data_IF_508014365320
#
_entry.id   IF_508014365320
#
_cell.length_a   1.000
_cell.length_b   1.000
_cell.length_c   1.000
_cell.angle_alpha   90.00
_cell.angle_beta   90.00
_cell.angle_gamma   90.00
#
_symmetry.space_group_name_H-M   'P 1'
#
loop_
_entity.id
_entity.type
_entity.pdbx_description
1 polymer ?
#
# COMPACT_ATOMS: atom_id res chain seq x y z
N UNK A 1 15.40 23.21 -65.70
CA UNK A 1 16.20 23.12 -64.84
C UNK A 1 14.81 23.03 -63.52
N UNK A 2 14.48 22.04 -63.29
CA UNK A 2 13.20 21.61 -62.67
C UNK A 2 12.69 20.15 -62.56
N UNK A 3 14.15 19.49 -62.14
CA UNK A 3 14.09 17.84 -62.09
C UNK A 3 14.49 17.29 -60.84
N UNK A 4 15.97 18.05 -60.37
CA UNK A 4 16.60 17.53 -58.91
C UNK A 4 15.84 17.61 -57.90
N UNK A 5 15.39 18.69 -57.80
CA UNK A 5 14.87 19.41 -56.26
C UNK A 5 13.61 18.51 -55.44
N UNK A 6 13.07 17.79 -56.63
CA UNK A 6 11.75 17.05 -56.44
C UNK A 6 12.15 15.63 -55.29
N UNK A 7 13.14 15.00 -55.70
CA UNK A 7 14.12 14.00 -55.05
C UNK A 7 14.18 14.02 -53.84
N UNK A 8 15.68 15.06 -53.88
CA UNK A 8 16.10 15.41 -52.17
C UNK A 8 15.40 15.62 -51.16
N UNK A 9 14.09 16.38 -51.42
CA UNK A 9 12.85 16.21 -50.09
C UNK A 9 11.94 15.00 -49.90
N UNK A 10 11.70 14.46 -50.98
CA UNK A 10 11.39 12.88 -50.87
C UNK A 10 11.96 11.99 -49.89
N UNK A 11 13.53 12.06 -50.28
CA UNK A 11 14.36 10.74 -49.49
C UNK A 11 14.64 11.26 -48.39
N UNK A 12 14.29 13.16 -48.18
CA UNK A 12 15.30 13.51 -46.62
C UNK A 12 13.76 13.56 -45.80
N UNK A 13 12.23 13.22 -46.16
CA UNK A 13 11.03 13.22 -45.54
C UNK A 13 11.30 11.68 -45.08
N UNK A 14 11.46 10.76 -46.07
CA UNK A 14 11.56 9.30 -46.08
C UNK A 14 12.39 8.55 -44.26
N UNK A 15 13.68 9.65 -44.46
CA UNK A 15 14.60 9.08 -43.59
C UNK A 15 13.99 10.02 -41.78
N UNK A 16 12.84 10.87 -42.30
CA UNK A 16 12.53 11.17 -40.60
C UNK A 16 11.80 10.14 -40.25
N UNK A 17 10.87 9.91 -41.06
CA UNK A 17 9.68 8.94 -40.62
C UNK A 17 10.27 7.89 -40.22
N UNK A 18 11.39 7.06 -40.85
CA UNK A 18 12.27 5.78 -40.27
C UNK A 18 12.66 6.23 -38.79
N UNK A 19 13.48 7.44 -39.05
CA UNK A 19 14.07 7.67 -37.58
C UNK A 19 13.19 7.86 -36.21
N UNK A 20 12.04 8.16 -36.86
CA UNK A 20 10.85 8.56 -35.82
C UNK A 20 10.37 7.34 -35.13
N UNK A 21 9.74 6.35 -36.33
CA UNK A 21 9.38 5.03 -35.71
C UNK A 21 10.58 3.98 -35.33
N UNK A 22 12.05 4.46 -34.96
CA UNK A 22 12.66 3.38 -34.37
C UNK A 22 13.13 4.03 -32.91
N UNK A 23 12.94 5.67 -33.05
CA UNK A 23 12.35 6.14 -31.52
C UNK A 23 11.35 5.35 -30.77
N UNK A 24 10.03 5.21 -31.19
CA UNK A 24 8.71 4.86 -30.68
C UNK A 24 9.41 3.65 -30.26
N UNK A 25 10.01 2.37 -31.18
CA UNK A 25 10.08 1.69 -30.88
C UNK A 25 11.03 1.04 -29.61
N UNK A 26 12.71 2.09 -29.39
CA UNK A 26 13.50 1.73 -28.66
C UNK A 26 12.69 2.10 -27.30
N UNK A 27 11.65 3.28 -27.26
CA UNK A 27 11.16 3.39 -26.15
C UNK A 27 9.88 2.98 -25.66
N UNK A 28 10.12 1.72 -26.40
CA UNK A 28 8.66 0.75 -25.83
C UNK A 28 9.31 -0.43 -24.83
N UNK A 29 10.99 -0.33 -25.30
CA UNK A 29 11.58 -1.60 -25.11
C UNK A 29 12.12 -1.15 -22.91
N UNK A 30 12.04 -0.05 -22.96
CA UNK A 30 12.22 -0.18 -21.32
C UNK A 30 11.46 -0.16 -19.90
N UNK A 31 10.14 -1.51 -20.57
CA UNK A 31 9.56 -1.91 -19.30
C UNK A 31 10.69 -2.63 -18.32
N UNK A 32 11.01 -1.80 -17.05
CA UNK A 32 11.60 -2.56 -15.77
C UNK A 32 11.01 -3.67 -16.14
N UNK A 33 10.91 -5.43 -15.80
CA UNK A 33 10.69 -5.78 -15.04
C UNK A 33 10.05 -5.48 -13.67
N UNK A 34 8.64 -4.92 -13.65
CA UNK A 34 7.91 -4.92 -12.80
C UNK A 34 7.15 -5.98 -12.50
N UNK A 35 7.86 -6.99 -11.88
CA UNK A 35 7.55 -8.41 -11.30
C UNK A 35 6.30 -8.37 -10.16
N UNK A 36 5.15 -8.56 -10.60
CA UNK A 36 3.35 -7.96 -10.23
C UNK A 36 3.61 -8.44 -8.86
N UNK A 37 2.49 -7.68 -7.97
CA UNK A 37 2.94 -7.89 -6.23
C UNK A 37 2.48 -9.36 -6.07
N UNK A 38 1.13 -9.37 -6.71
CA UNK A 38 0.18 -10.54 -6.60
C UNK A 38 1.19 -12.09 -7.08
N UNK A 39 2.13 -11.98 -7.94
CA UNK A 39 3.11 -12.93 -8.37
C UNK A 39 3.84 -12.78 -6.80
N UNK A 40 4.81 -11.97 -6.56
CA UNK A 40 5.68 -12.17 -5.79
C UNK A 40 5.31 -12.89 -4.64
N UNK A 41 3.89 -12.19 -3.65
CA UNK A 41 3.26 -12.39 -2.76
C UNK A 41 2.69 -14.42 -2.56
N UNK A 42 2.11 -14.81 -4.13
CA UNK A 42 2.14 -15.98 -3.97
C UNK A 42 3.18 -16.58 -3.89
N UNK A 43 4.27 -16.30 -4.62
CA UNK A 43 5.62 -17.06 -5.00
C UNK A 43 6.01 -17.58 -3.71
N UNK A 44 6.52 -16.27 -2.29
CA UNK A 44 6.72 -16.55 -1.41
C UNK A 44 5.61 -17.16 -0.37
N UNK A 45 4.19 -17.19 -0.32
CA UNK A 45 3.30 -17.89 0.38
C UNK A 45 3.48 -19.11 -0.14
N UNK A 46 3.61 -19.37 -0.75
CA UNK A 46 4.37 -21.16 -1.79
C UNK A 46 5.45 -21.72 -1.00
N UNK A 47 6.12 -20.90 -0.49
CA UNK A 47 7.73 -21.23 -0.12
C UNK A 47 7.40 -21.51 1.08
N UNK A 48 6.58 -20.79 1.86
CA UNK A 48 6.51 -20.84 3.71
C UNK A 48 5.64 -22.00 3.28
N UNK A 49 4.47 -22.34 2.96
CA UNK A 49 4.13 -23.41 2.99
C UNK A 49 4.79 -24.82 2.54
N UNK A 50 5.87 -24.44 1.72
CA UNK A 50 6.88 -25.83 1.98
C UNK A 50 7.73 -26.00 3.09
N UNK A 51 7.71 -24.81 3.95
CA UNK A 51 9.38 -24.72 4.21
C UNK A 51 8.58 -24.92 5.72
N UNK A 52 7.04 -25.16 6.24
CA UNK A 52 6.61 -25.23 7.64
C UNK A 52 5.96 -26.54 7.90
N UNK A 53 6.22 -27.44 6.79
CA UNK A 53 5.32 -28.91 6.96
C UNK A 53 4.09 -29.24 7.73
N UNK A 54 3.10 -27.79 7.83
CA UNK A 54 1.68 -27.57 8.52
C UNK A 54 0.95 -28.43 7.10
N UNK A 55 -0.21 -29.44 7.79
CA UNK A 55 -1.11 -30.20 7.16
C UNK A 55 -2.07 -28.85 6.81
N UNK A 56 -2.54 -29.01 5.90
CA UNK A 56 -3.46 -28.02 5.04
C UNK A 56 -4.84 -28.12 5.97
N UNK A 57 -5.18 -29.39 6.59
CA UNK A 57 -6.65 -29.20 6.11
C UNK A 57 -6.76 -29.15 7.85
N UNK A 58 -6.05 -28.61 9.14
CA UNK A 58 -6.34 -28.39 10.38
C UNK A 58 -6.70 -27.23 10.67
N UNK A 59 -7.47 -27.22 11.85
CA UNK A 59 -7.51 -26.13 13.03
C UNK A 59 -6.98 -25.33 12.97
N UNK A 60 -6.33 -24.57 12.31
CA UNK A 60 -5.13 -23.49 12.84
C UNK A 60 -6.21 -22.54 14.33
N UNK A 61 -5.91 -23.34 15.12
CA UNK A 61 -5.56 -22.57 16.57
C UNK A 61 -4.35 -21.54 16.50
N UNK A 62 -4.68 -20.39 16.24
CA UNK A 62 -3.58 -19.59 16.44
C UNK A 62 -2.83 -19.02 17.49
N UNK A 63 -2.26 -19.98 17.92
CA UNK A 63 -1.34 -20.31 19.34
C UNK A 63 -0.38 -19.56 19.26
N UNK A 64 0.33 -18.53 19.94
CA UNK A 64 1.41 -17.92 19.43
C UNK A 64 2.59 -18.32 18.91
N UNK A 65 2.82 -19.54 19.20
CA UNK A 65 4.07 -20.70 18.45
C UNK A 65 3.62 -20.65 16.71
N UNK A 66 2.66 -20.51 16.20
CA UNK A 66 2.39 -20.20 14.53
C UNK A 66 2.58 -18.85 14.21
N UNK A 67 1.78 -17.98 15.27
CA UNK A 67 2.52 -16.78 14.89
C UNK A 67 3.82 -16.15 14.46
N UNK A 68 4.74 -16.80 15.72
CA UNK A 68 6.10 -16.24 15.60
C UNK A 68 6.90 -16.82 14.57
N UNK A 69 6.77 -18.68 14.20
CA UNK A 69 6.89 -19.21 13.29
C UNK A 69 6.85 -18.56 11.39
N UNK A 70 5.67 -18.13 11.18
CA UNK A 70 5.37 -17.37 10.11
C UNK A 70 6.20 -15.94 10.57
N UNK A 71 5.99 -15.65 11.41
CA UNK A 71 6.73 -14.23 11.67
C UNK A 71 8.45 -14.25 11.23
N UNK A 72 9.17 -15.32 11.90
CA UNK A 72 10.39 -15.56 11.75
C UNK A 72 10.75 -15.93 10.02
N UNK A 73 10.22 -15.96 9.10
CA UNK A 73 10.56 -16.71 8.06
C UNK A 73 10.88 -15.59 7.17
N UNK A 74 11.68 -15.98 6.44
CA UNK A 74 12.39 -15.16 5.44
C UNK A 74 11.64 -14.69 3.83
N UNK A 75 11.00 -15.46 3.50
CA UNK A 75 9.60 -15.46 2.60
C UNK A 75 8.70 -14.72 3.34
N UNK A 76 8.16 -14.68 4.48
CA UNK A 76 7.73 -14.05 4.88
C UNK A 76 7.95 -12.25 4.83
N UNK A 77 8.84 -12.42 5.63
CA UNK A 77 9.77 -10.91 5.75
C UNK A 77 9.71 -10.14 4.24
N UNK A 78 9.60 -10.47 3.44
CA UNK A 78 9.88 -10.69 1.83
C UNK A 78 8.50 -10.29 1.47
N UNK A 79 7.13 -10.60 2.01
CA UNK A 79 6.40 -10.45 1.99
C UNK A 79 6.03 -8.85 2.34
N UNK A 80 6.02 -8.54 3.77
CA UNK A 80 6.21 -7.51 4.80
C UNK A 80 6.94 -6.33 3.73
N UNK A 81 8.28 -6.61 2.98
CA UNK A 81 9.13 -5.77 2.35
C UNK A 81 8.50 -4.94 1.29
N UNK A 82 7.49 -5.76 0.30
CA UNK A 82 6.41 -5.17 -0.46
C UNK A 82 5.95 -4.15 -0.01
N UNK A 83 5.67 -3.51 1.30
CA UNK A 83 4.91 -2.21 1.99
C UNK A 83 3.54 -1.98 1.72
N UNK A 84 3.56 -0.97 1.00
CA UNK A 84 1.88 -0.46 0.94
C UNK A 84 1.51 -1.02 -0.01
N UNK A 85 2.30 -1.51 -0.97
CA UNK A 85 2.05 -1.97 -2.15
C UNK A 85 1.15 -3.12 -2.13
N UNK A 86 1.31 -3.94 -1.05
CA UNK A 86 0.75 -5.57 -1.28
C UNK A 86 -0.38 -5.04 -0.73
N UNK A 87 -0.93 -4.20 -0.07
CA UNK A 87 -2.00 -4.07 0.70
C UNK A 87 -3.61 -4.55 0.02
N UNK A 88 -3.83 -3.80 -0.97
CA UNK A 88 -4.52 -3.89 -2.03
C UNK A 88 -4.67 -5.37 -2.24
N UNK A 89 -3.58 -6.11 -2.76
CA UNK A 89 -3.50 -7.76 -3.51
C UNK A 89 -3.77 -8.52 -2.34
N UNK A 90 -3.60 -8.66 -1.13
CA UNK A 90 -3.57 -9.32 0.42
C UNK A 90 -4.98 -8.99 0.82
N UNK A 91 -5.29 -8.16 0.34
CA UNK A 91 -7.14 -7.97 0.98
C UNK A 91 -7.94 -8.53 -0.52
N UNK A 92 -7.64 -8.86 -1.38
CA UNK A 92 -7.79 -9.65 -2.96
C UNK A 92 -8.16 -10.87 -2.39
N UNK A 93 -6.70 -11.24 -2.60
CA UNK A 93 -6.07 -12.58 -2.07
C UNK A 93 -6.88 -13.25 -1.19
N UNK A 94 -7.08 -12.57 -0.11
CA UNK A 94 -7.76 -13.53 1.38
C UNK A 94 -9.27 -12.71 0.95
N UNK A 95 -9.77 -12.21 -0.33
CA UNK A 95 -11.10 -12.13 0.03
C UNK A 95 -11.69 -12.97 -0.88
N UNK A 96 -10.62 -13.68 -1.99
CA UNK A 96 -11.31 -14.67 -2.99
C UNK A 96 -10.96 -16.07 -2.08
N UNK A 97 -9.61 -16.16 -1.46
CA UNK A 97 -9.28 -17.49 -0.81
C UNK A 97 -10.60 -18.30 -0.68
N UNK A 98 -10.44 -19.64 -1.13
CA UNK A 98 -11.26 -20.65 -0.54
C UNK A 98 -10.69 -22.19 0.07
N UNK A 99 -10.58 -21.31 1.48
CA UNK A 99 -10.48 -22.48 1.76
C UNK A 99 -9.04 -23.10 2.74
N UNK A 100 -8.19 -22.54 2.01
CA UNK A 100 -6.31 -22.61 2.68
C UNK A 100 -6.85 -21.86 3.62
N UNK A 101 -6.44 -22.32 5.12
CA UNK A 101 -6.99 -21.96 6.71
C UNK A 101 -5.45 -21.17 6.77
N UNK A 102 -4.40 -21.59 6.57
CA UNK A 102 -3.35 -21.14 6.51
C UNK A 102 -2.80 -19.91 5.54
N UNK A 103 -2.85 -20.47 4.06
CA UNK A 103 -2.61 -19.19 3.51
C UNK A 103 -3.54 -17.73 4.19
N UNK A 104 -5.06 -18.32 4.14
CA UNK A 104 -5.21 -16.86 4.76
C UNK A 104 -4.91 -16.53 5.93
N UNK A 105 -4.28 -17.16 6.79
CA UNK A 105 -3.72 -16.67 8.20
C UNK A 105 -2.59 -15.70 7.49
N UNK A 106 -1.43 -16.55 6.90
CA UNK A 106 -0.43 -15.62 6.34
C UNK A 106 -0.32 -14.20 6.10
N UNK A 107 -1.76 -14.68 4.94
CA UNK A 107 -2.18 -13.11 4.31
C UNK A 107 -2.43 -12.27 5.89
N UNK A 108 -3.34 -12.50 6.30
CA UNK A 108 -3.91 -11.61 7.82
C UNK A 108 -2.68 -10.95 8.58
N UNK A 109 -2.21 -11.77 8.98
CA UNK A 109 -0.74 -11.62 9.53
C UNK A 109 0.11 -10.22 8.28
N UNK A 110 -0.14 -10.88 7.28
CA UNK A 110 1.00 -9.73 6.76
C UNK A 110 0.39 -8.16 6.62
N UNK A 111 -0.89 -8.20 6.11
CA UNK A 111 -1.69 -7.44 6.27
C UNK A 111 -1.71 -6.32 7.77
N UNK A 112 -1.94 -6.88 9.02
CA UNK A 112 -1.31 -6.56 10.46
C UNK A 112 0.39 -5.71 10.25
N UNK A 113 1.13 -6.69 9.80
CA UNK A 113 2.20 -6.21 10.06
C UNK A 113 2.59 -5.27 8.95
N UNK A 114 2.18 -4.97 8.03
CA UNK A 114 2.52 -3.90 6.59
C UNK A 114 1.46 -2.59 7.21
N UNK A 115 0.19 -3.08 7.58
CA UNK A 115 -0.50 -1.85 7.96
C UNK A 115 -0.34 -1.39 9.11
N UNK A 116 0.74 -1.73 10.37
CA UNK A 116 0.82 -1.63 11.60
C UNK A 116 -0.51 -1.56 12.46
N UNK A 117 -1.40 -2.20 12.23
CA UNK A 117 -2.04 -2.62 12.58
C UNK A 117 -2.97 -3.60 13.16
N UNK A 118 -3.07 -3.80 14.63
CA UNK A 118 -2.84 -4.75 15.92
C UNK A 118 -4.55 -5.30 15.70
N UNK A 119 -5.13 -5.92 15.13
CA UNK A 119 -6.42 -6.40 15.51
C UNK A 119 -7.00 -7.75 16.94
N UNK A 120 -5.65 -7.87 17.09
CA UNK A 120 -5.45 -9.05 18.29
C UNK A 120 -5.69 -8.45 19.39
N UNK A 121 -5.43 -7.03 19.63
CA UNK A 121 -5.33 -6.16 21.17
C UNK A 121 -7.18 -6.16 21.59
N UNK A 122 -7.61 -5.83 20.74
CA UNK A 122 -9.25 -5.97 20.73
C UNK A 122 -10.64 -7.04 20.95
N UNK A 123 -10.05 -7.94 19.69
CA UNK A 123 -10.47 -9.47 20.09
C UNK A 123 -9.83 -9.98 19.11
N UNK A 124 -9.02 -11.62 19.41
CA UNK A 124 -8.81 -12.29 18.91
C UNK A 124 -9.67 -12.22 17.55
N UNK A 125 -9.19 -13.11 16.17
CA UNK A 125 -9.72 -13.23 14.97
C UNK A 125 -9.55 -14.60 14.71
N UNK A 126 -10.81 -15.20 14.47
CA UNK A 126 -10.36 -17.05 14.21
C UNK A 126 -10.34 -17.83 12.63
N UNK A 127 -10.73 -16.84 11.68
CA UNK A 127 -10.03 -16.87 10.56
C UNK A 127 -9.65 -15.75 10.04
N UNK A 128 -8.75 -15.82 8.56
CA UNK A 128 -9.06 -14.99 7.73
C UNK A 128 -9.70 -13.92 7.10
N UNK A 129 -10.71 -14.42 7.16
CA UNK A 129 -12.13 -13.96 5.89
C UNK A 129 -12.65 -13.21 7.83
N UNK A 130 -12.69 -13.82 8.78
CA UNK A 130 -12.97 -12.87 10.18
C UNK A 130 -11.90 -11.75 10.29
N UNK A 131 -10.74 -11.47 9.85
CA UNK A 131 -10.08 -10.47 9.84
C UNK A 131 -10.46 -9.55 9.05
N UNK A 132 -10.38 -10.07 7.35
CA UNK A 132 -10.90 -9.13 6.62
C UNK A 132 -11.96 -8.19 7.14
N UNK A 133 -13.17 -8.81 7.23
CA UNK A 133 -14.03 -8.49 7.61
C UNK A 133 -13.96 -7.24 8.72
N UNK A 134 -13.31 -7.20 10.01
CA UNK A 134 -12.94 -6.70 10.90
C UNK A 134 -11.84 -5.54 10.51
N UNK A 135 -10.96 -5.54 9.82
CA UNK A 135 -10.07 -4.83 9.17
C UNK A 135 -10.71 -3.85 8.55
N UNK A 136 -11.73 -4.36 7.57
CA UNK A 136 -12.49 -3.32 7.06
C UNK A 136 -13.32 -2.44 7.18
N UNK A 137 -14.01 -2.38 8.25
CA UNK A 137 -14.70 -1.75 9.17
C UNK A 137 -13.64 -1.02 10.09
N UNK A 138 -12.65 -1.07 10.91
CA UNK A 138 -11.37 -0.78 11.03
C UNK A 138 -11.23 0.32 10.04
N UNK A 139 -10.61 0.08 8.70
CA UNK A 139 -10.28 1.12 7.47
C UNK A 139 -11.33 1.94 7.76
N UNK A 140 -12.07 1.81 7.26
CA UNK A 140 -13.31 3.07 7.83
C UNK A 140 -13.53 3.65 8.48
N UNK A 141 -13.39 3.43 9.69
CA UNK A 141 -13.29 4.22 10.60
C UNK A 141 -12.24 5.30 11.20
N UNK A 142 -11.04 5.12 10.32
CA UNK A 142 -9.45 5.97 10.40
C UNK A 142 -10.31 7.14 10.29
N UNK A 143 -10.35 7.77 9.06
CA UNK A 143 -10.48 9.34 8.87
C UNK A 143 -11.43 9.76 9.71
N UNK A 144 -12.34 9.81 10.66
CA UNK A 144 -13.09 10.17 11.80
C UNK A 144 -12.31 9.83 13.11
N UNK A 145 -11.42 9.19 13.44
CA UNK A 145 -10.94 8.41 14.35
C UNK A 145 -9.49 9.80 14.27
N UNK A 146 -8.58 9.86 13.03
CA UNK A 146 -7.80 10.63 13.31
C UNK A 146 -8.06 12.23 13.80
N UNK A 147 -9.16 12.67 12.36
CA UNK A 147 -9.80 14.10 12.77
C UNK A 147 -9.99 14.29 14.51
N UNK A 148 -10.99 12.88 14.71
CA UNK A 148 -11.55 13.29 16.44
C UNK A 148 -10.12 13.32 17.03
N UNK A 149 -9.13 12.69 16.73
CA UNK A 149 -8.07 12.59 18.15
C UNK A 149 -7.27 14.06 17.59
N UNK A 150 -7.04 14.38 16.51
CA UNK A 150 -6.87 16.14 16.27
C UNK A 150 -6.97 16.95 17.59
N UNK A 151 -8.45 16.60 17.46
CA UNK A 151 -9.26 17.80 18.09
C UNK A 151 -9.64 17.57 19.17
N UNK A 152 -9.22 16.19 19.73
CA UNK A 152 -9.53 15.94 21.16
C UNK A 152 -8.50 17.16 22.33
N UNK A 153 -9.20 17.41 23.70
CA UNK A 153 -8.86 18.06 24.63
C UNK A 153 -8.13 17.25 25.40
N UNK A 154 -6.62 17.23 24.99
CA UNK A 154 -5.80 15.93 25.74
C UNK A 154 -4.45 16.20 25.06
N UNK A 155 -3.47 16.00 25.86
CA UNK A 155 -2.23 16.53 25.63
C UNK A 155 -1.80 16.01 23.91
N UNK A 156 -0.74 16.36 23.31
CA UNK A 156 -0.14 16.18 22.44
C UNK A 156 0.98 14.56 22.09
N UNK A 157 1.08 14.66 23.78
CA UNK A 157 2.13 13.55 23.33
C UNK A 157 0.75 12.01 23.70
N UNK A 158 0.02 12.34 23.85
CA UNK A 158 -1.49 11.43 23.74
C UNK A 158 -2.01 11.68 22.42
N UNK A 159 -2.16 12.67 21.92
CA UNK A 159 -2.63 12.24 20.04
C UNK A 159 -1.95 12.02 19.70
N UNK A 160 -0.86 12.29 19.93
CA UNK A 160 0.57 11.11 18.67
C UNK A 160 0.66 10.01 19.72
N UNK A 161 0.56 9.44 20.63
CA UNK A 161 0.22 7.91 20.60
C UNK A 161 -0.92 7.34 20.57
N UNK A 162 -2.37 7.91 20.24
CA UNK A 162 -3.67 7.13 19.54
C UNK A 162 -3.64 7.23 18.26
N UNK A 163 -2.68 7.88 17.46
CA UNK A 163 -2.36 8.30 16.26
C UNK A 163 -1.80 7.31 15.66
N UNK A 164 -0.15 7.05 16.42
CA UNK A 164 0.43 5.86 15.97
C UNK A 164 -0.20 4.83 16.00
N UNK A 165 -1.24 4.33 16.65
CA UNK A 165 -2.16 3.30 17.20
C UNK A 165 -3.15 2.70 16.01
N UNK A 166 -3.24 4.05 15.14
CA UNK A 166 -4.00 3.62 13.97
C UNK A 166 -3.55 3.00 12.49
N UNK A 167 -1.95 3.33 12.36
CA UNK A 167 -1.46 2.35 11.80
C UNK A 167 -1.22 3.01 10.42
N UNK A 168 -0.50 2.41 9.39
CA UNK A 168 -0.25 2.98 8.11
C UNK A 168 -1.18 3.84 7.29
N UNK A 169 -2.32 3.22 7.35
CA UNK A 169 -3.80 3.76 6.71
C UNK A 169 -4.30 5.13 7.41
N UNK A 170 -3.44 5.31 8.41
CA UNK A 170 -3.84 6.84 8.87
C UNK A 170 -2.98 7.59 8.34
N UNK A 171 -1.86 7.38 7.16
CA UNK A 171 -0.97 8.63 6.69
C UNK A 171 -1.65 9.61 6.03
N UNK A 172 -2.80 8.98 5.12
CA UNK A 172 -3.09 10.43 3.75
C UNK A 172 -3.94 11.38 4.97
N UNK A 173 -4.57 11.01 6.08
CA UNK A 173 -5.31 12.12 6.80
C UNK A 173 -4.15 12.77 7.82
N UNK A 174 -3.49 12.29 8.35
CA UNK A 174 -2.65 12.84 9.62
C UNK A 174 -1.91 13.89 8.30
N UNK A 175 -1.18 13.52 6.77
CA UNK A 175 -0.72 14.61 6.32
C UNK A 175 -1.71 15.66 5.68
N UNK A 176 -2.88 15.18 5.51
CA UNK A 176 -4.16 16.45 5.75
C UNK A 176 -4.34 17.71 6.89
N UNK A 177 -4.33 17.18 7.86
CA UNK A 177 -4.02 17.63 9.15
C UNK A 177 -2.83 18.62 9.37
N UNK A 178 -1.61 17.63 8.87
CA UNK A 178 -0.51 18.58 9.17
C UNK A 178 -0.37 19.59 8.31
N UNK A 179 -0.55 19.54 6.94
CA UNK A 179 -0.36 20.19 5.91
C UNK A 179 -1.53 21.49 6.20
N UNK A 180 -2.21 21.58 6.85
CA UNK A 180 -3.77 22.28 7.48
C UNK A 180 -3.54 22.93 8.53
N UNK A 181 -2.20 22.64 9.10
CA UNK A 181 -1.80 23.46 10.20
C UNK A 181 -1.29 22.48 11.73
N UNK A 182 -1.70 21.46 11.62
CA UNK A 182 -1.67 20.38 12.81
C UNK A 182 -0.26 20.20 12.90
N UNK A 183 1.08 20.72 13.16
CA UNK A 183 2.63 20.46 12.84
C UNK A 183 2.56 19.68 14.17
N UNK A 184 1.96 19.82 15.35
CA UNK A 184 2.20 19.24 16.48
C UNK A 184 2.33 17.51 16.11
N UNK A 185 1.41 17.37 15.06
CA UNK A 185 1.29 15.79 15.18
C UNK A 185 2.28 14.76 14.25
N UNK A 186 3.22 15.89 13.43
CA UNK A 186 4.30 15.25 12.69
C UNK A 186 5.29 14.11 13.29
N UNK A 187 5.31 14.08 14.37
CA UNK A 187 6.23 13.01 15.31
C UNK A 187 5.26 11.28 14.91
N UNK A 188 3.75 11.46 14.91
CA UNK A 188 3.16 10.19 14.45
C UNK A 188 3.22 9.97 13.25
N UNK A 189 2.83 11.14 12.10
CA UNK A 189 3.48 10.68 10.63
C UNK A 189 4.87 10.08 10.57
N UNK A 190 5.85 10.88 10.92
CA UNK A 190 7.72 10.27 11.16
C UNK A 190 7.17 9.09 11.24
N UNK A 191 6.66 8.35 12.75
CA UNK A 191 6.79 6.91 13.17
C UNK A 191 6.12 6.39 11.85
N UNK A 192 5.21 6.78 11.80
CA UNK A 192 4.11 6.00 10.49
C UNK A 192 5.34 5.68 8.81
N UNK A 193 5.65 6.78 8.74
CA UNK A 193 6.82 6.39 7.90
C UNK A 193 7.80 5.98 7.61
N UNK A 194 8.44 5.42 8.66
CA UNK A 194 9.56 5.02 9.41
C UNK A 194 11.00 5.85 9.09
N UNK A 195 10.58 7.17 9.89
CA UNK A 195 11.09 7.98 9.96
C UNK A 195 11.51 8.89 8.38
N UNK A 196 10.80 8.30 7.31
CA UNK A 196 11.22 8.51 5.35
C UNK A 196 11.20 9.95 5.56
N UNK A 197 9.97 10.40 6.54
CA UNK A 197 9.78 11.85 6.49
C UNK A 197 10.63 12.94 6.26
N UNK A 198 11.46 13.00 6.93
CA UNK A 198 12.77 12.92 7.74
C UNK A 198 12.41 15.11 8.31
N UNK A 199 11.25 14.69 8.48
CA UNK A 199 10.50 16.51 9.34
C UNK A 199 10.14 17.08 7.82
N UNK A 200 9.98 16.65 7.06
CA UNK A 200 9.72 17.30 5.35
C UNK A 200 8.64 16.40 4.67
N UNK A 201 7.24 17.13 5.47
CA UNK A 201 5.75 15.82 5.47
C UNK A 201 5.93 16.57 3.40
N UNK A 202 5.59 17.74 3.33
CA UNK A 202 5.27 17.61 2.21
C UNK A 202 6.25 17.54 1.11
N UNK A 203 7.83 17.30 1.29
CA UNK A 203 8.51 16.66 0.12
C UNK A 203 8.12 14.71 -0.21
N UNK A 204 8.05 14.48 1.07
CA UNK A 204 7.80 13.61 1.38
C UNK A 204 6.53 12.66 0.57
N UNK A 205 5.07 13.90 1.22
CA UNK A 205 3.86 13.29 -0.13
C UNK A 205 4.36 13.41 -1.55
N UNK A 206 5.07 14.22 -2.23
CA UNK A 206 5.32 14.59 -3.47
C UNK A 206 6.15 13.27 -4.25
N UNK A 207 6.87 12.77 -3.01
CA UNK A 207 7.72 11.83 -3.34
C UNK A 207 7.10 10.30 -3.63
N UNK A 208 5.75 10.16 -2.73
CA UNK A 208 5.45 9.31 -2.10
C UNK A 208 3.88 9.21 -2.66
N UNK A 209 3.69 9.68 -3.65
CA UNK A 209 1.76 10.31 -4.16
C UNK A 209 1.50 9.03 -5.03
N UNK A 210 1.73 7.96 -4.86
CA UNK A 210 1.41 6.49 -5.45
C UNK A 210 1.16 5.95 -3.99
N UNK A 211 1.83 6.08 -3.40
CA UNK A 211 1.58 5.23 -1.71
C UNK A 211 0.38 5.76 -1.16
N UNK A 212 0.87 6.99 -1.27
CA UNK A 212 -0.75 7.68 -0.75
C UNK A 212 -1.81 7.66 -1.56
N UNK A 213 -2.14 7.49 -2.56
CA UNK A 213 -3.24 7.02 -3.58
C UNK A 213 -3.89 5.97 -3.31
N UNK A 214 -2.49 4.64 -2.95
CA UNK A 214 -3.11 3.54 -2.65
C UNK A 214 -3.66 3.56 -1.30
N UNK A 215 -3.51 3.89 -0.19
CA UNK A 215 -3.42 4.12 0.81
C UNK A 215 -5.36 4.69 0.84
N UNK A 216 -5.03 6.28 0.57
CA UNK A 216 -6.73 6.54 -0.14
C UNK A 216 -7.29 5.86 -0.26
N UNK A 217 -7.18 5.12 -1.58
CA UNK A 217 -8.10 4.13 -2.09
C UNK A 217 -8.56 3.01 -1.15
N UNK A 218 -7.61 2.77 -0.52
CA UNK A 218 -7.79 1.27 0.31
C UNK A 218 -8.54 1.54 1.26
N UNK A 219 -8.93 2.65 1.71
CA UNK A 219 -9.65 2.66 2.96
C UNK A 219 -11.26 3.64 2.19
N UNK A 220 -11.34 4.24 0.82
CA UNK A 220 -12.03 4.82 0.21
C UNK A 220 -12.94 3.78 0.03
N UNK A 221 -11.83 2.73 -0.95
CA UNK A 221 -12.93 1.04 -1.17
C UNK A 221 -14.15 0.85 -0.26
N UNK A 222 -13.78 0.95 1.11
CA UNK A 222 -14.59 0.51 2.50
C UNK A 222 -15.65 1.44 2.80
N UNK A 223 -15.73 2.34 2.25
CA UNK A 223 -16.63 3.72 2.23
C UNK A 223 -17.19 3.86 1.17
N UNK A 224 -18.44 2.95 0.29
CA UNK A 224 -19.07 3.91 -0.52
C UNK A 224 -19.77 4.89 0.02
N UNK A 225 -19.58 6.10 0.14
CA UNK A 225 -20.33 7.18 0.40
C UNK A 225 -19.44 8.24 0.59
N UNK A 226 -18.31 9.00 0.05
CA UNK A 226 -17.91 10.50 0.28
C UNK A 226 -16.87 10.94 -0.85
N UNK A 227 -16.90 11.10 -1.90
CA UNK A 227 -15.38 11.31 -2.79
C UNK A 227 -15.76 13.12 -2.83
N UNK A 228 -14.86 13.28 -1.85
CA UNK A 228 -14.49 14.96 -2.44
C UNK A 228 -13.18 15.31 -2.13
N UNK A 229 -12.58 15.04 -1.82
CA UNK A 229 -11.05 14.72 -1.49
C UNK A 229 -9.94 14.82 -3.14
N UNK A 230 -10.45 13.76 -3.71
CA UNK A 230 -9.55 13.60 -4.89
C UNK A 230 -9.61 14.83 -5.96
N UNK A 231 -10.38 15.94 -5.88
CA UNK A 231 -9.92 17.49 -6.98
C UNK A 231 -8.97 18.05 -6.33
N UNK A 232 -9.24 17.62 -5.61
CA UNK A 232 -7.86 19.25 -4.49
C UNK A 232 -6.65 18.64 -4.39
N UNK A 233 -5.78 17.29 -4.56
CA UNK A 233 -4.51 16.98 -4.40
C UNK A 233 -3.90 17.45 -5.98
N UNK A 234 -4.88 16.74 -6.95
CA UNK A 234 -4.40 16.84 -8.82
C UNK A 234 -3.74 18.46 -8.67
N UNK A 235 -4.63 19.08 -7.98
CA UNK A 235 -4.77 20.24 -9.11
C UNK A 235 -3.76 21.51 -7.94
N UNK A 236 -3.49 20.95 -6.71
CA UNK A 236 -2.36 22.03 -5.58
C UNK A 236 -0.96 21.61 -6.17
N UNK A 237 -0.56 20.86 -6.36
CA UNK A 237 0.82 20.11 -6.65
C UNK A 237 1.21 19.88 -8.41
N UNK A 238 0.65 20.31 -8.99
CA UNK A 238 0.94 20.74 -10.60
C UNK A 238 1.11 21.61 -10.73
#
# INVERSE_FOLDING_TARGET
MSKVSFFFNTVRRLSVFIAAIVIISLLSSCSTDQVDVNEQINSRVKNIQQSMDIPISGEINSDSSLYDDVMNNEDFEGIVALGVAALPELMQLLDQSEQEVFVEYIYAIALEQISKVDLRKEKDWDSGKEFLKKYAVYLKEIPNKVKRIADESISDSKKIYQLKALGTPAIPYLFELIDSGYQELSPAFDYLTDNKSKGDIRKWGIENIDQLNLLINLVEQQSHLNSSIYSQYNSKYI
#
